data_IF_216461400598
#
_entry.id   IF_216461400598
#
_cell.length_a   1.000
_cell.length_b   1.000
_cell.length_c   1.000
_cell.angle_alpha   90.00
_cell.angle_beta   90.00
_cell.angle_gamma   90.00
#
_symmetry.space_group_name_H-M   'P 1'
#
loop_
_entity.id
_entity.type
_entity.pdbx_description
1 polymer ?
#
# COMPACT_ATOMS: atom_id res chain seq x y z
N UNK A 1 -12.83 -1.53 -13.68
CA UNK A 1 -11.68 -1.76 -13.07
C UNK A 1 -11.93 -0.70 -12.09
N UNK A 2 -11.35 -0.97 -10.80
CA UNK A 2 -11.80 -0.14 -9.99
C UNK A 2 -10.58 1.11 -9.80
N UNK A 3 -11.00 2.65 -10.07
CA UNK A 3 -10.12 3.43 -9.92
C UNK A 3 -8.80 3.61 -8.91
N UNK A 4 -7.32 3.44 -8.82
CA UNK A 4 -6.92 3.34 -7.82
C UNK A 4 -6.68 5.06 -6.68
N UNK A 5 -7.47 5.87 -6.85
CA UNK A 5 -7.85 6.68 -6.41
C UNK A 5 -9.46 6.08 -4.97
N UNK A 6 -9.35 5.32 -5.16
CA UNK A 6 -10.93 4.49 -4.85
C UNK A 6 -10.28 3.56 -3.76
N UNK A 7 -9.30 2.72 -4.41
CA UNK A 7 -8.79 1.60 -3.43
C UNK A 7 -7.72 2.15 -2.37
N UNK A 8 -6.94 3.63 -2.15
CA UNK A 8 -6.54 4.13 -1.79
C UNK A 8 -7.26 4.73 -0.71
N UNK A 9 -8.60 5.37 -1.08
CA UNK A 9 -9.49 5.95 -0.34
C UNK A 9 -10.00 5.06 0.94
N UNK A 10 -10.23 3.70 0.54
CA UNK A 10 -10.49 2.60 1.45
C UNK A 10 -9.55 1.93 2.32
N UNK A 11 -7.89 2.05 1.45
CA UNK A 11 -6.86 1.72 2.22
C UNK A 11 -6.73 2.27 3.13
N UNK A 12 -7.13 4.30 3.82
CA UNK A 12 -6.47 4.85 4.63
C UNK A 12 -7.37 4.68 5.62
N UNK A 13 -8.46 3.89 5.90
CA UNK A 13 -9.60 3.45 6.53
C UNK A 13 -9.06 2.97 7.56
N UNK A 14 -7.85 1.63 7.31
CA UNK A 14 -7.47 0.48 7.93
C UNK A 14 -6.48 0.82 8.95
N UNK A 15 -6.18 -0.15 9.76
CA UNK A 15 -5.32 0.50 10.26
C UNK A 15 -4.38 0.01 9.79
N UNK A 16 -2.68 0.75 10.09
CA UNK A 16 -1.60 1.36 9.44
C UNK A 16 -0.98 -0.70 9.34
N UNK A 17 -1.04 -1.20 10.46
CA UNK A 17 -0.17 -2.87 10.61
C UNK A 17 -1.11 -3.34 8.97
N UNK A 18 -2.62 -3.03 8.95
CA UNK A 18 -3.49 -4.21 7.50
C UNK A 18 -3.61 -3.23 6.29
N UNK A 19 -2.83 -2.29 6.42
CA UNK A 19 -3.08 -1.26 5.23
C UNK A 19 -1.69 -2.22 4.20
N UNK A 20 -0.54 -2.44 4.82
CA UNK A 20 0.48 -2.72 4.31
C UNK A 20 0.45 -4.38 3.58
N UNK A 21 -0.73 -5.00 4.48
CA UNK A 21 -0.50 -6.26 4.29
C UNK A 21 -1.85 -6.47 3.08
N UNK A 22 -3.02 -5.59 2.65
CA UNK A 22 -3.37 -5.53 2.17
C UNK A 22 -3.17 -4.89 0.75
N UNK A 23 -1.78 -3.72 0.76
CA UNK A 23 -1.20 -3.59 -0.09
C UNK A 23 -0.23 -4.54 -1.13
N UNK A 24 0.39 -5.48 -0.19
CA UNK A 24 0.78 -6.63 -0.76
C UNK A 24 0.10 -8.19 -1.04
N UNK A 25 -1.43 -7.77 -0.81
CA UNK A 25 -2.09 -8.31 -1.70
C UNK A 25 -2.84 -8.15 -2.50
N UNK A 26 -2.80 -6.41 -3.21
CA UNK A 26 -3.11 -6.33 -4.00
C UNK A 26 -1.95 -6.47 -5.10
N UNK A 27 -0.60 -6.15 -5.02
CA UNK A 27 0.39 -6.25 -5.48
C UNK A 27 0.58 -7.61 -6.22
N UNK A 28 0.22 -8.69 -5.45
CA UNK A 28 0.29 -9.72 -5.74
C UNK A 28 -1.04 -10.62 -6.63
N UNK A 29 -2.52 -9.57 -6.75
CA UNK A 29 -3.20 -10.33 -7.50
C UNK A 29 -2.94 -8.85 -8.98
N UNK A 30 -2.37 -8.09 -9.52
CA UNK A 30 -2.14 -7.88 -10.38
C UNK A 30 -1.07 -8.37 -11.22
N UNK A 31 -1.44 -7.95 -12.63
CA UNK A 31 -0.66 -8.84 -13.74
C UNK A 31 0.72 -8.19 -13.44
N UNK A 32 1.63 -9.21 -13.66
CA UNK A 32 3.46 -8.44 -13.76
C UNK A 32 3.90 -7.62 -14.79
N UNK A 33 4.53 -6.31 -14.42
CA UNK A 33 4.93 -5.39 -15.69
C UNK A 33 3.68 -4.29 -15.88
N UNK A 34 2.08 -4.79 -14.99
CA UNK A 34 1.29 -3.50 -15.57
C UNK A 34 1.15 -2.27 -14.75
N UNK A 35 1.25 -1.29 -15.42
CA UNK A 35 1.35 0.22 -14.78
C UNK A 35 0.62 -0.08 -13.58
N UNK A 36 -0.46 -0.64 -13.36
CA UNK A 36 -1.06 -0.88 -11.57
C UNK A 36 -0.30 -1.09 -10.86
N UNK A 37 0.61 -1.97 -11.24
CA UNK A 37 1.26 -3.15 -10.21
C UNK A 37 2.37 -2.52 -9.44
N UNK A 38 2.73 -1.35 -10.62
CA UNK A 38 4.04 -0.25 -10.09
C UNK A 38 3.53 0.75 -9.51
N UNK A 39 2.16 1.38 -9.87
CA UNK A 39 1.13 2.32 -8.89
C UNK A 39 1.26 1.69 -7.13
N UNK A 40 0.53 0.11 -7.24
CA UNK A 40 0.27 -0.16 -6.14
C UNK A 40 2.17 -0.46 -5.46
N UNK A 41 2.72 -0.89 -5.69
CA UNK A 41 4.24 -1.00 -5.45
C UNK A 41 5.11 0.14 -4.77
N UNK A 42 4.56 1.48 -5.37
CA UNK A 42 5.26 2.84 -5.09
C UNK A 42 4.40 2.95 -3.60
N UNK A 43 2.93 2.63 -3.68
CA UNK A 43 2.14 2.87 -2.70
C UNK A 43 2.46 2.38 -1.36
N UNK A 44 3.07 1.21 -2.05
CA UNK A 44 2.96 0.17 -0.37
C UNK A 44 4.26 0.36 0.01
N UNK A 45 5.61 0.77 -1.01
CA UNK A 45 6.83 1.69 -0.39
C UNK A 45 6.79 2.76 0.43
N UNK A 46 6.16 3.96 0.16
CA UNK A 46 5.59 4.48 1.01
C UNK A 46 4.85 4.70 2.56
N UNK A 47 4.13 3.73 2.42
CA UNK A 47 3.55 3.04 3.72
C UNK A 47 4.51 2.40 4.44
N UNK A 48 5.31 1.43 3.53
CA UNK A 48 6.51 0.94 4.67
C UNK A 48 7.11 2.12 5.45
N UNK A 49 7.54 3.10 4.68
CA UNK A 49 8.37 4.04 5.05
C UNK A 49 8.06 4.83 6.28
N UNK A 50 6.87 5.05 5.92
CA UNK A 50 5.90 5.99 7.21
C UNK A 50 6.06 4.62 8.20
N UNK A 51 5.47 3.56 8.00
CA UNK A 51 5.62 2.45 9.51
C UNK A 51 6.79 2.82 10.06
N UNK A 52 8.38 2.30 9.40
CA UNK A 52 9.72 2.82 9.89
C UNK A 52 9.55 3.77 10.54
N UNK A 53 9.31 4.65 9.74
CA UNK A 53 9.53 6.28 10.85
C UNK A 53 9.05 6.56 12.10
N UNK A 54 7.90 5.74 12.19
CA UNK A 54 6.87 5.99 13.45
C UNK A 54 7.62 4.99 14.42
N UNK A 55 8.09 3.11 13.91
CA UNK A 55 8.68 2.82 14.82
C UNK A 55 10.49 3.65 15.33
N UNK A 56 11.00 4.23 14.53
CA UNK A 56 12.10 4.88 14.71
C UNK A 56 12.08 5.93 15.83
N UNK A 57 10.52 6.54 15.75
CA UNK A 57 10.34 7.72 16.64
C UNK A 57 9.40 7.45 18.14
N UNK A 58 9.25 6.05 18.21
CA UNK A 58 8.91 5.04 19.33
C UNK A 58 9.87 4.53 20.34
N UNK A 59 10.90 4.47 19.51
CA UNK A 59 12.38 4.10 20.37
C UNK A 59 12.85 4.96 21.37
#
# INVERSE_FOLDING_TARGET
MTPLHILIARLKRLPAKHRIAHLRSLVAAEKPYSQRRSELEDLLQVEILKQLRREIRAA
#
